data_IF_922851708554
#
_entry.id   IF_922851708554
#
_cell.length_a   1.000
_cell.length_b   1.000
_cell.length_c   1.000
_cell.angle_alpha   90.00
_cell.angle_beta   90.00
_cell.angle_gamma   90.00
#
_symmetry.space_group_name_H-M   'P 1'
#
loop_
_entity.id
_entity.type
_entity.pdbx_description
1 polymer ?
#
# COMPACT_ATOMS: atom_id res chain seq x y z
N UNK A 1 -5.17 -18.81 -4.92
CA UNK A 1 -3.87 -17.81 -5.22
C UNK A 1 -3.59 -16.66 -4.58
N UNK A 2 -3.08 -16.60 -3.38
CA UNK A 2 -2.44 -15.37 -2.98
C UNK A 2 -0.88 -15.31 -3.18
N UNK A 3 -0.44 -15.90 -3.09
CA UNK A 3 1.23 -16.66 -2.62
C UNK A 3 1.60 -15.40 -3.60
N UNK A 4 1.10 -16.24 -4.85
CA UNK A 4 1.99 -15.14 -6.28
C UNK A 4 1.89 -13.47 -6.40
N UNK A 5 0.67 -13.01 -6.60
CA UNK A 5 0.64 -11.70 -6.71
C UNK A 5 1.44 -10.99 -5.71
N UNK A 6 1.18 -11.48 -4.57
CA UNK A 6 1.73 -11.03 -2.81
C UNK A 6 3.34 -10.80 -3.56
N UNK A 7 3.59 -11.80 -4.00
CA UNK A 7 5.26 -12.11 -3.82
C UNK A 7 5.92 -10.98 -4.78
N UNK A 8 4.95 -10.84 -6.12
CA UNK A 8 5.60 -9.70 -7.07
C UNK A 8 5.34 -8.42 -6.80
N UNK A 9 4.38 -8.42 -5.55
CA UNK A 9 3.92 -6.79 -4.95
C UNK A 9 5.61 -6.67 -4.46
N UNK A 10 6.01 -7.57 -3.65
CA UNK A 10 6.89 -7.56 -2.69
C UNK A 10 8.48 -6.88 -3.98
N UNK A 11 8.62 -7.55 -4.82
CA UNK A 11 9.49 -7.96 -5.79
C UNK A 11 9.94 -6.84 -7.05
N UNK A 12 8.50 -6.06 -6.81
CA UNK A 12 8.48 -5.16 -7.35
C UNK A 12 8.86 -3.70 -6.33
N UNK A 13 8.83 -3.72 -5.30
CA UNK A 13 9.07 -2.93 -3.95
C UNK A 13 8.06 -1.86 -4.31
N UNK A 14 6.84 -2.47 -4.55
CA UNK A 14 5.43 -1.50 -4.25
C UNK A 14 5.23 -1.40 -3.26
N UNK A 15 4.57 -0.33 -2.46
CA UNK A 15 4.49 0.33 -1.06
C UNK A 15 2.76 0.11 -0.56
N UNK A 16 2.67 -0.42 0.54
CA UNK A 16 1.55 -1.23 1.00
C UNK A 16 1.48 -0.51 2.06
N UNK A 17 0.45 0.37 2.57
CA UNK A 17 -0.06 1.57 3.58
C UNK A 17 -0.03 0.63 4.92
N UNK A 18 -0.41 -0.52 5.04
CA UNK A 18 -0.69 -1.23 6.66
C UNK A 18 0.77 -1.82 6.90
N UNK A 19 1.34 -2.56 5.78
CA UNK A 19 2.63 -2.87 6.05
C UNK A 19 3.60 -2.10 6.65
N UNK A 20 3.66 -0.64 5.69
CA UNK A 20 4.40 0.30 6.04
C UNK A 20 4.14 0.81 7.07
N UNK A 21 2.98 0.38 7.90
CA UNK A 21 2.82 0.71 9.41
C UNK A 21 3.24 0.31 10.38
N UNK A 22 3.88 -0.89 10.12
CA UNK A 22 4.10 -2.05 11.01
C UNK A 22 5.88 -1.39 10.62
N UNK A 23 6.56 -1.55 9.64
CA UNK A 23 7.45 -1.64 9.37
C UNK A 23 8.41 -0.14 9.65
N UNK A 24 7.82 0.99 9.58
CA UNK A 24 8.54 1.66 9.83
C UNK A 24 8.48 2.67 11.41
N UNK A 25 7.45 1.61 12.15
CA UNK A 25 7.98 2.05 13.25
C UNK A 25 8.85 1.21 14.19
N UNK A 26 8.78 0.15 13.38
CA UNK A 26 9.20 -0.95 14.08
C UNK A 26 11.04 -0.61 13.51
N UNK A 27 11.30 -0.37 12.73
CA UNK A 27 12.26 0.72 11.96
C UNK A 27 12.89 1.60 12.76
N UNK A 28 11.96 2.89 13.32
CA UNK A 28 12.20 3.47 14.05
C UNK A 28 12.51 3.70 15.84
N UNK A 29 11.59 2.55 16.25
CA UNK A 29 12.46 2.00 17.59
C UNK A 29 13.69 1.15 17.48
N UNK A 30 14.21 0.70 16.52
CA UNK A 30 15.51 -0.03 16.20
C UNK A 30 16.97 1.06 15.98
N UNK A 31 16.19 1.97 15.84
CA UNK A 31 16.84 3.75 15.55
C UNK A 31 17.54 4.09 14.56
N UNK A 32 16.36 3.46 13.66
CA UNK A 32 16.37 4.82 12.63
C UNK A 32 15.96 6.10 12.13
N UNK A 33 16.57 7.28 11.90
CA UNK A 33 16.86 8.11 11.81
C UNK A 33 15.40 8.57 11.02
N UNK A 34 13.82 8.62 11.03
CA UNK A 34 13.14 9.01 11.11
C UNK A 34 12.38 9.42 11.46
N UNK A 35 11.98 10.53 11.55
CA UNK A 35 10.81 11.65 11.99
C UNK A 35 9.57 11.08 11.85
N UNK A 36 8.34 11.56 13.01
CA UNK A 36 7.25 10.96 12.68
C UNK A 36 6.04 12.20 11.96
N UNK A 37 6.67 12.84 11.76
CA UNK A 37 6.24 13.91 10.39
C UNK A 37 6.81 13.55 9.18
N UNK A 38 8.15 12.99 8.99
CA UNK A 38 8.50 12.68 7.60
C UNK A 38 7.68 11.32 7.16
N UNK A 39 7.95 10.37 8.26
CA UNK A 39 6.50 9.22 8.00
C UNK A 39 5.20 9.60 7.44
N UNK A 40 4.69 10.41 7.92
CA UNK A 40 2.71 11.23 7.65
C UNK A 40 2.63 11.34 6.17
N UNK A 41 3.84 12.61 5.95
CA UNK A 41 3.96 13.30 5.21
C UNK A 41 4.48 12.68 3.83
N UNK A 42 5.76 11.55 3.97
CA UNK A 42 6.10 11.12 2.82
C UNK A 42 6.23 9.56 2.62
N UNK A 43 5.27 9.19 3.23
CA UNK A 43 5.01 7.47 3.48
C UNK A 43 3.38 7.34 3.67
N UNK A 44 2.70 7.97 5.48
CA UNK A 44 1.37 6.92 5.43
C UNK A 44 0.41 7.58 4.39
N UNK A 45 0.50 9.25 4.36
CA UNK A 45 -0.49 9.68 3.39
C UNK A 45 -0.56 9.64 1.47
N UNK A 46 0.79 9.53 1.55
CA UNK A 46 1.16 9.17 0.03
C UNK A 46 0.63 7.83 -0.61
N UNK A 47 1.12 7.05 0.43
CA UNK A 47 1.04 5.37 0.30
C UNK A 47 -0.48 5.18 0.30
N UNK A 48 -1.18 5.46 0.97
CA UNK A 48 -2.54 5.21 1.38
C UNK A 48 -3.30 5.60 0.48
N UNK A 49 -2.79 6.85 0.03
CA UNK A 49 -4.14 7.28 -1.50
C UNK A 49 -3.71 6.65 -2.29
N UNK A 50 -2.54 6.32 -2.75
CA UNK A 50 -1.91 5.96 -3.70
C UNK A 50 -2.65 3.93 -4.22
N UNK A 51 -2.95 3.51 -2.94
CA UNK A 51 -3.53 2.29 -2.52
C UNK A 51 -4.77 1.99 -2.59
N UNK A 52 -5.89 3.38 -2.05
CA UNK A 52 -7.17 3.41 -2.43
C UNK A 52 -7.46 3.95 -4.06
N UNK A 53 -6.46 4.84 -4.50
CA UNK A 53 -6.72 4.69 -6.03
C UNK A 53 -6.52 3.57 -6.66
N UNK A 54 -5.39 2.97 -6.62
CA UNK A 54 -4.75 1.41 -7.27
C UNK A 54 -6.03 0.78 -6.81
N UNK A 55 -6.33 0.35 -5.58
CA UNK A 55 -7.66 -0.49 -5.60
C UNK A 55 -9.30 -0.01 -6.07
N UNK A 56 -9.14 0.73 -5.86
CA UNK A 56 -10.74 1.30 -6.10
C UNK A 56 -10.57 1.60 -7.87
N UNK A 57 -9.78 2.15 -8.94
CA UNK A 57 -9.56 2.22 -10.22
C UNK A 57 -9.43 0.98 -10.96
N UNK A 58 -8.04 -0.07 -10.36
CA UNK A 58 -7.65 -1.12 -11.25
C UNK A 58 -8.39 -2.89 -10.42
N UNK A 59 -9.49 -2.48 -9.71
CA UNK A 59 -9.89 -3.74 -9.26
C UNK A 59 -11.52 -3.00 -9.03
N UNK A 60 -12.07 -2.10 -8.14
CA UNK A 60 -12.91 -1.62 -7.91
C UNK A 60 -13.97 -1.67 -8.75
N UNK A 61 -13.40 -0.23 -9.88
CA UNK A 61 -14.63 -0.10 -10.95
C UNK A 61 -14.20 -1.29 -12.43
N UNK A 62 -13.42 -2.22 -12.68
CA UNK A 62 -13.25 -3.03 -13.36
C UNK A 62 -14.43 -4.20 -12.86
N UNK A 63 -14.19 -4.42 -11.79
CA UNK A 63 -15.48 -5.11 -11.53
C UNK A 63 -17.04 -4.87 -11.50
N UNK A 64 -16.85 -3.50 -11.18
CA UNK A 64 -17.92 -3.33 -11.43
C UNK A 64 -18.45 -2.99 -12.59
N UNK A 65 -17.77 -2.88 -13.40
CA UNK A 65 -18.22 -2.58 -15.02
C UNK A 65 -18.21 -4.03 -16.00
N UNK A 66 -17.80 -5.30 -15.35
CA UNK A 66 -18.00 -6.23 -15.68
C UNK A 66 -19.35 -6.91 -15.31
N UNK A 67 -19.93 -6.04 -14.12
CA UNK A 67 -20.92 -6.88 -13.29
C UNK A 67 -21.93 -6.25 -13.69
N UNK A 68 -22.00 -4.69 -14.61
CA UNK A 68 -23.10 -4.30 -14.51
C UNK A 68 -24.44 -4.64 -15.51
N UNK A 69 -24.38 -5.78 -16.13
CA UNK A 69 -25.03 -6.07 -17.33
C UNK A 69 -26.29 -7.57 -16.42
N UNK A 70 -25.77 -7.50 -15.81
CA UNK A 70 -26.64 -8.27 -14.53
C UNK A 70 -27.19 -7.48 -13.30
#
# INVERSE_FOLDING_TARGET
>A
MIWLPVSTFFALALEHSIVNTFVIPTAMILGADISVQQWLLWNAIPVTLGNIVGGSVLTGLLLHYCNKTH
#
